data_IF_162804535130
#
_entry.id   IF_162804535130
#
_cell.length_a   1.000
_cell.length_b   1.000
_cell.length_c   1.000
_cell.angle_alpha   90.00
_cell.angle_beta   90.00
_cell.angle_gamma   90.00
#
_symmetry.space_group_name_H-M   'P 1'
#
loop_
_entity.id
_entity.type
_entity.pdbx_description
1 polymer ?
#
# COMPACT_ATOMS: atom_id res chain seq x y z
N UNK A 1 -72.87 -3.63 23.89
CA UNK A 1 -71.66 -3.14 23.93
C UNK A 1 -70.71 -4.29 23.16
N UNK A 2 -69.65 -3.67 21.79
CA UNK A 2 -68.70 -4.57 21.11
C UNK A 2 -67.57 -4.47 21.92
N UNK A 3 -66.87 -5.31 22.54
CA UNK A 3 -65.05 -4.99 23.27
C UNK A 3 -64.78 -5.18 21.70
N UNK A 4 -63.95 -3.93 21.25
CA UNK A 4 -62.76 -3.78 20.48
C UNK A 4 -61.65 -4.48 20.78
N UNK A 5 -61.17 -5.52 20.02
CA UNK A 5 -59.98 -6.65 20.42
C UNK A 5 -58.82 -5.76 19.53
N UNK A 6 -57.93 -4.80 20.54
CA UNK A 6 -56.78 -4.46 19.66
C UNK A 6 -55.83 -4.92 19.69
N UNK A 7 -55.57 -6.19 18.70
CA UNK A 7 -54.09 -6.38 18.33
C UNK A 7 -52.88 -5.30 17.96
N UNK A 8 -52.32 -5.56 19.23
CA UNK A 8 -50.60 -4.73 18.89
C UNK A 8 -49.84 -5.76 17.89
N UNK A 9 -49.41 -5.21 17.17
CA UNK A 9 -48.76 -5.33 15.93
C UNK A 9 -47.59 -4.79 16.41
N UNK A 10 -46.88 -6.48 17.42
CA UNK A 10 -45.55 -5.85 17.59
C UNK A 10 -44.30 -6.37 16.17
N UNK A 11 -44.30 -4.45 15.81
CA UNK A 11 -42.80 -4.35 14.75
C UNK A 11 -41.31 -5.05 15.40
N UNK A 12 -41.30 -6.35 15.17
CA UNK A 12 -40.08 -7.03 15.41
C UNK A 12 -39.04 -6.25 14.45
N UNK A 13 -38.68 -5.17 13.97
CA UNK A 13 -37.46 -5.20 13.37
C UNK A 13 -36.67 -6.21 13.26
N UNK A 14 -36.30 -6.44 11.76
CA UNK A 14 -34.94 -7.66 11.59
C UNK A 14 -33.89 -7.02 11.94
N UNK A 15 -33.37 -6.12 13.13
CA UNK A 15 -32.13 -6.25 13.70
C UNK A 15 -31.10 -7.49 13.29
N UNK A 16 -30.06 -7.45 12.66
CA UNK A 16 -29.20 -8.57 12.26
C UNK A 16 -28.51 -8.37 13.62
N UNK A 17 -28.59 -9.45 14.69
CA UNK A 17 -27.85 -9.14 15.93
C UNK A 17 -26.33 -9.15 16.19
N UNK A 18 -25.82 -7.77 16.17
CA UNK A 18 -24.41 -7.60 16.26
C UNK A 18 -23.62 -8.84 16.97
N UNK A 19 -22.48 -9.37 16.23
CA UNK A 19 -21.70 -10.56 16.80
C UNK A 19 -21.18 -10.40 18.39
N UNK A 20 -20.48 -8.92 18.58
CA UNK A 20 -19.78 -9.17 20.03
C UNK A 20 -20.51 -8.06 20.66
N UNK A 21 -20.39 -8.22 22.26
CA UNK A 21 -21.19 -7.68 23.33
C UNK A 21 -19.91 -7.61 24.82
N UNK A 22 -20.29 -6.81 24.93
CA UNK A 22 -20.13 -6.83 26.69
C UNK A 22 -21.18 -7.57 27.61
N UNK A 23 -21.77 -8.34 27.13
CA UNK A 23 -22.89 -8.77 27.96
C UNK A 23 -22.37 -10.44 27.52
N UNK A 24 -21.79 -11.19 27.14
CA UNK A 24 -21.06 -12.30 26.62
C UNK A 24 -19.92 -12.75 27.48
N UNK A 25 -20.05 -13.95 28.17
CA UNK A 25 -18.76 -14.47 29.46
C UNK A 25 -17.99 -14.95 28.42
N UNK A 26 -17.94 -15.32 26.80
CA UNK A 26 -16.79 -15.55 26.34
C UNK A 26 -15.78 -14.54 25.32
N UNK A 27 -14.65 -14.43 24.89
CA UNK A 27 -14.01 -13.68 24.77
C UNK A 27 -14.32 -12.96 23.39
N UNK A 28 -14.45 -11.73 23.16
CA UNK A 28 -14.85 -11.13 22.25
C UNK A 28 -13.62 -11.51 21.40
N UNK A 29 -13.51 -11.80 20.32
CA UNK A 29 -12.47 -11.51 19.27
C UNK A 29 -12.97 -10.76 17.80
N UNK A 30 -11.74 -10.16 17.52
CA UNK A 30 -12.39 -9.50 16.14
C UNK A 30 -11.43 -10.15 14.93
N UNK A 31 -11.44 -10.68 13.86
CA UNK A 31 -10.64 -10.24 12.74
C UNK A 31 -10.94 -9.80 11.69
N UNK A 32 -9.95 -9.19 10.93
CA UNK A 32 -9.72 -8.80 9.64
C UNK A 32 -10.39 -9.44 8.14
N UNK A 33 -9.88 -10.74 8.41
CA UNK A 33 -10.70 -11.89 7.63
C UNK A 33 -11.03 -12.98 8.29
N UNK A 34 -11.80 -14.21 7.17
CA UNK A 34 -12.82 -15.08 7.33
C UNK A 34 -11.88 -15.95 7.65
N UNK A 35 -10.36 -16.56 6.88
CA UNK A 35 -9.48 -16.83 7.31
C UNK A 35 -8.89 -17.18 8.91
N UNK A 36 -8.59 -15.90 9.41
CA UNK A 36 -8.10 -15.48 10.25
C UNK A 36 -9.28 -16.20 11.77
N UNK A 37 -10.66 -15.45 11.24
CA UNK A 37 -11.49 -16.20 12.15
C UNK A 37 -12.14 -17.72 12.41
N UNK A 38 -10.89 -18.14 11.13
CA UNK A 38 -11.56 -19.97 10.84
C UNK A 38 -10.50 -20.39 11.89
N UNK A 39 -8.86 -19.89 12.06
CA UNK A 39 -7.96 -20.02 12.84
C UNK A 39 -8.25 -20.05 14.20
N UNK A 40 -9.13 -18.93 14.67
CA UNK A 40 -9.04 -17.89 15.74
C UNK A 40 -9.79 -19.13 16.22
N UNK A 41 -11.21 -19.88 15.64
CA UNK A 41 -12.41 -20.59 16.02
C UNK A 41 -12.00 -21.66 16.22
N UNK A 42 -10.90 -22.26 15.51
CA UNK A 42 -10.44 -23.61 15.84
C UNK A 42 -9.57 -23.70 17.00
N UNK A 43 -8.88 -22.78 17.15
CA UNK A 43 -7.49 -22.86 18.73
C UNK A 43 -8.83 -22.16 19.96
N UNK A 44 -10.11 -20.95 19.64
CA UNK A 44 -10.49 -21.17 20.90
C UNK A 44 -11.73 -21.78 21.53
N UNK A 45 -12.16 -22.62 20.23
CA UNK A 45 -13.69 -23.14 20.30
C UNK A 45 -14.76 -22.59 20.52
N UNK A 46 -15.10 -23.32 21.75
CA UNK A 46 -16.77 -22.55 22.54
C UNK A 46 -16.34 -20.94 23.20
N UNK A 47 -15.02 -20.96 23.70
CA UNK A 47 -14.43 -19.90 24.85
C UNK A 47 -14.55 -18.67 24.18
N UNK A 48 -14.66 -18.36 22.40
CA UNK A 48 -14.84 -17.15 21.91
C UNK A 48 -15.93 -17.57 21.14
N UNK A 49 -15.90 -16.14 20.95
CA UNK A 49 -17.07 -15.26 20.10
C UNK A 49 -15.97 -14.57 18.86
N UNK A 50 -16.11 -15.12 17.41
CA UNK A 50 -14.83 -14.31 16.29
C UNK A 50 -16.05 -13.93 15.09
N UNK A 51 -15.95 -12.30 15.54
CA UNK A 51 -16.59 -11.79 14.20
C UNK A 51 -15.28 -11.34 13.09
N UNK A 52 -15.62 -11.45 11.97
CA UNK A 52 -14.91 -11.09 10.48
C UNK A 52 -15.11 -9.55 10.07
N UNK A 53 -14.06 -8.49 10.33
CA UNK A 53 -14.31 -7.23 9.54
C UNK A 53 -14.45 -7.46 7.97
N UNK A 54 -13.90 -8.30 7.34
CA UNK A 54 -14.25 -8.62 5.65
C UNK A 54 -14.93 -9.52 5.89
N UNK A 55 -16.12 -9.48 4.83
CA UNK A 55 -17.21 -10.77 4.89
C UNK A 55 -16.46 -12.13 4.21
N UNK A 56 -16.53 -13.44 4.37
CA UNK A 56 -16.08 -14.05 3.53
C UNK A 56 -16.75 -13.87 1.53
N UNK A 57 -17.44 -13.00 1.47
CA UNK A 57 -17.97 -13.07 -0.54
C UNK A 57 -17.38 -11.25 -0.55
N UNK A 58 -16.23 -11.14 0.36
CA UNK A 58 -15.82 -9.61 0.38
C UNK A 58 -14.25 -9.72 -0.23
N UNK A 59 -13.79 -8.81 -1.27
CA UNK A 59 -12.66 -8.80 -1.35
C UNK A 59 -11.62 -7.96 -0.51
N UNK A 60 -10.79 -8.66 0.65
CA UNK A 60 -9.80 -7.74 1.61
C UNK A 60 -9.25 -6.60 0.76
N UNK A 61 -9.20 -6.11 -0.21
CA UNK A 61 -7.97 -5.16 -0.79
C UNK A 61 -9.01 -4.21 -1.00
N UNK A 62 -10.12 -4.16 -0.97
CA UNK A 62 -10.95 -2.80 -1.33
C UNK A 62 -12.37 -2.72 -0.74
N UNK A 63 -12.36 -3.55 0.58
CA UNK A 63 -13.19 -3.58 1.49
C UNK A 63 -13.52 -2.13 2.44
N UNK A 64 -14.71 -1.79 2.03
CA UNK A 64 -14.84 -0.55 2.78
C UNK A 64 -15.93 -0.89 4.55
N UNK A 65 -14.67 -0.77 5.74
CA UNK A 65 -15.73 -1.05 6.95
C UNK A 65 -16.86 -0.51 7.24
N UNK A 66 -18.04 -1.21 7.68
CA UNK A 66 -19.24 -0.68 7.93
C UNK A 66 -19.67 -0.21 9.20
N UNK A 67 -20.74 0.96 9.59
CA UNK A 67 -20.32 1.17 11.10
C UNK A 67 -20.44 -0.28 12.52
N UNK A 68 -21.39 -1.18 11.59
CA UNK A 68 -21.63 -2.11 12.62
C UNK A 68 -20.26 -3.36 12.84
N UNK A 69 -19.21 -2.99 11.67
CA UNK A 69 -17.90 -3.71 11.98
C UNK A 69 -17.25 -2.43 12.55
N UNK A 70 -16.89 -1.48 12.72
CA UNK A 70 -16.68 -0.57 13.93
C UNK A 70 -16.68 -0.88 14.84
N UNK A 71 -18.14 -1.02 15.38
CA UNK A 71 -18.89 -1.14 16.56
C UNK A 71 -18.46 -2.78 17.02
N UNK A 72 -18.06 -3.49 16.31
CA UNK A 72 -17.64 -4.73 16.69
C UNK A 72 -16.14 -5.05 17.15
N UNK A 73 -15.07 -4.23 16.59
CA UNK A 73 -14.02 -3.86 17.15
C UNK A 73 -13.81 -3.26 18.44
N UNK A 74 -15.31 -2.23 18.59
CA UNK A 74 -14.86 -1.61 20.01
C UNK A 74 -15.30 -2.57 21.16
N UNK A 75 -16.24 -3.59 20.37
CA UNK A 75 -16.16 -4.63 21.92
C UNK A 75 -15.20 -5.99 22.03
N UNK A 76 -14.58 -5.74 21.28
CA UNK A 76 -13.52 -7.01 20.89
C UNK A 76 -12.43 -6.49 22.21
N UNK A 77 -11.95 -7.93 22.95
CA UNK A 77 -11.35 -7.91 23.54
C UNK A 77 -9.81 -8.07 23.45
N UNK A 78 -9.72 -8.80 21.83
CA UNK A 78 -8.66 -9.06 21.17
C UNK A 78 -8.61 -8.48 19.28
N UNK A 79 -8.08 -8.49 19.08
CA UNK A 79 -8.21 -8.36 17.38
C UNK A 79 -6.74 -8.88 16.97
N UNK A 80 -7.56 -9.56 15.66
CA UNK A 80 -6.08 -10.13 14.54
C UNK A 80 -6.11 -9.74 13.09
N UNK A 81 -5.26 -9.19 12.87
CA UNK A 81 -4.90 -8.65 11.57
C UNK A 81 -4.12 -9.26 10.95
N UNK A 82 -3.97 -9.60 9.42
CA UNK A 82 -2.66 -10.43 9.04
C UNK A 82 -1.88 -9.37 8.35
N UNK A 83 -2.06 -8.06 8.13
CA UNK A 83 -1.39 -7.14 8.15
C UNK A 83 -0.41 -7.36 6.50
N UNK A 84 0.81 -6.82 6.04
CA UNK A 84 1.46 -7.38 4.57
C UNK A 84 0.56 -6.98 3.50
N UNK A 85 -0.08 -5.69 3.59
CA UNK A 85 -1.02 -5.45 2.51
C UNK A 85 -2.23 -6.12 1.62
N UNK A 86 -2.44 -7.30 2.63
CA UNK A 86 -3.41 -7.89 2.24
C UNK A 86 -5.08 -7.08 2.05
N UNK A 87 -4.77 -6.78 3.25
CA UNK A 87 -5.53 -6.04 3.82
C UNK A 87 -6.25 -4.21 3.63
N UNK A 88 -7.15 -3.83 2.73
CA UNK A 88 -7.30 -2.40 2.30
C UNK A 88 -6.98 -1.42 3.59
N UNK A 89 -5.98 -0.64 3.43
CA UNK A 89 -5.76 0.24 4.77
C UNK A 89 -6.65 1.25 5.09
N UNK A 90 -8.24 1.49 4.51
CA UNK A 90 -9.29 1.58 5.67
C UNK A 90 -9.29 0.71 6.75
N UNK A 91 -9.32 -0.38 6.28
CA UNK A 91 -9.51 -1.59 6.91
C UNK A 91 -8.99 -1.61 8.70
N UNK A 92 -7.09 -1.71 8.34
CA UNK A 92 -6.00 -1.76 9.37
C UNK A 92 -6.51 -0.14 10.14
N UNK A 93 -7.11 1.40 9.42
CA UNK A 93 -7.08 1.90 9.79
C UNK A 93 -8.38 2.12 10.69
N UNK A 94 -9.81 1.62 10.38
CA UNK A 94 -10.88 1.58 11.30
C UNK A 94 -10.28 0.39 12.36
N UNK A 95 -9.66 -0.99 12.45
CA UNK A 95 -9.34 -1.29 13.31
C UNK A 95 -8.48 -0.70 14.27
N UNK A 96 -7.67 -0.06 14.06
CA UNK A 96 -6.42 0.88 14.54
C UNK A 96 -6.91 1.66 15.37
N UNK A 97 -7.88 2.76 15.07
CA UNK A 97 -8.85 3.55 15.72
C UNK A 97 -9.47 3.68 16.46
N UNK A 98 -10.45 2.25 16.48
CA UNK A 98 -11.69 2.35 16.97
C UNK A 98 -10.99 0.94 18.12
N UNK A 99 -10.15 0.19 18.16
CA UNK A 99 -9.84 -0.57 19.35
C UNK A 99 -9.36 -0.09 21.04
N UNK A 100 -10.18 -0.32 21.56
CA UNK A 100 -9.60 -0.13 22.86
C UNK A 100 -8.42 -0.01 23.56
N UNK A 101 -7.74 0.87 24.12
CA UNK A 101 -6.43 1.29 24.45
C UNK A 101 -6.05 0.12 25.62
N UNK A 102 -5.13 -0.73 25.22
CA UNK A 102 -4.38 -2.07 26.04
C UNK A 102 -5.00 -3.13 25.29
N UNK A 103 -6.08 -3.32 24.25
CA UNK A 103 -6.65 -4.13 23.96
C UNK A 103 -5.56 -5.19 23.06
N UNK A 104 -5.22 -6.11 22.95
CA UNK A 104 -4.10 -6.68 21.81
C UNK A 104 -4.31 -6.37 20.74
N UNK A 105 -3.69 -6.21 19.79
CA UNK A 105 -3.85 -5.96 18.41
C UNK A 105 -2.36 -7.00 17.52
N UNK A 106 -3.17 -8.13 16.73
CA UNK A 106 -2.05 -9.14 16.69
C UNK A 106 -2.29 -8.99 14.77
N UNK A 107 -0.91 -8.82 14.23
CA UNK A 107 -0.51 -8.88 12.77
C UNK A 107 0.11 -9.94 12.93
N UNK A 108 -0.28 -11.02 12.70
CA UNK A 108 -0.32 -12.35 12.52
C UNK A 108 0.99 -12.96 11.53
N UNK A 109 0.32 -12.04 10.40
CA UNK A 109 1.71 -13.15 9.27
C UNK A 109 3.25 -11.97 9.63
N UNK A 110 3.11 -10.80 10.10
CA UNK A 110 4.08 -10.22 10.44
C UNK A 110 5.20 -11.14 11.89
N UNK A 111 3.74 -11.02 12.88
CA UNK A 111 4.50 -11.49 13.96
C UNK A 111 4.98 -13.56 14.06
N UNK A 112 4.47 -13.88 12.93
CA UNK A 112 4.39 -15.41 12.55
C UNK A 112 6.03 -15.33 12.54
N UNK A 113 6.79 -14.72 11.84
CA UNK A 113 8.48 -15.14 11.93
C UNK A 113 9.11 -15.22 13.34
N UNK A 114 8.59 -14.28 14.22
CA UNK A 114 9.10 -15.01 15.97
C UNK A 114 9.23 -16.36 16.06
N UNK A 115 8.01 -16.74 15.19
CA UNK A 115 6.93 -18.71 15.54
C UNK A 115 7.97 -19.06 14.58
N UNK A 116 9.07 -19.00 13.65
CA UNK A 116 9.55 -19.98 12.50
C UNK A 116 9.04 -20.10 10.94
N UNK A 117 8.20 -18.89 11.55
CA UNK A 117 7.33 -18.52 9.86
C UNK A 117 8.55 -17.87 9.02
N UNK A 118 8.66 -18.05 7.93
CA UNK A 118 9.11 -17.86 7.00
C UNK A 118 8.43 -16.70 5.66
N UNK A 119 8.28 -15.13 5.86
CA UNK A 119 7.80 -14.34 4.91
C UNK A 119 8.93 -14.46 3.90
N UNK A 120 7.73 -15.26 2.39
CA UNK A 120 8.24 -14.99 1.32
C UNK A 120 8.14 -13.84 1.04
N UNK A 121 9.02 -13.16 0.51
CA UNK A 121 8.73 -11.90 -0.56
C UNK A 121 8.52 -12.13 -1.87
N UNK A 122 7.52 -11.45 -2.10
CA UNK A 122 7.55 -11.57 -3.69
C UNK A 122 8.09 -10.28 -4.44
N UNK A 123 9.31 -10.98 -5.14
CA UNK A 123 10.51 -10.56 -5.58
C UNK A 123 9.91 -10.35 -7.18
N UNK A 124 10.01 -9.47 -7.94
CA UNK A 124 10.01 -8.80 -9.57
C UNK A 124 10.63 -9.87 -10.04
N UNK A 125 10.16 -11.03 -11.28
CA UNK A 125 10.67 -11.74 -12.47
C UNK A 125 11.00 -10.32 -13.71
N UNK A 126 12.32 -10.44 -13.63
CA UNK A 126 12.58 -9.36 -14.71
C UNK A 126 13.01 -10.01 -15.68
N UNK A 127 12.49 -11.01 -15.84
CA UNK A 127 12.27 -12.00 -17.38
C UNK A 127 10.99 -11.41 -18.26
N UNK A 128 9.85 -11.28 -17.14
CA UNK A 128 8.69 -11.03 -17.66
C UNK A 128 8.36 -9.57 -18.93
N UNK A 129 8.26 -9.77 -19.81
CA UNK A 129 7.82 -8.88 -21.37
C UNK A 129 6.99 -8.11 -20.59
N UNK A 130 6.16 -7.61 -19.44
CA UNK A 130 5.98 -6.33 -18.84
C UNK A 130 6.58 -5.80 -18.09
N UNK A 131 6.50 -4.61 -18.03
CA UNK A 131 7.54 -3.56 -16.96
C UNK A 131 6.36 -3.82 -15.88
N UNK A 132 7.09 -4.36 -14.66
CA UNK A 132 6.23 -4.43 -13.69
C UNK A 132 7.25 -3.84 -12.47
N UNK A 133 7.46 -2.61 -11.98
CA UNK A 133 8.44 -1.58 -11.49
C UNK A 133 7.17 -1.51 -10.05
N UNK A 134 8.07 -1.59 -8.99
CA UNK A 134 7.19 -1.26 -7.57
C UNK A 134 7.48 -0.11 -6.86
N UNK A 135 6.85 0.34 -6.47
CA UNK A 135 7.26 1.54 -4.92
C UNK A 135 7.57 0.92 -3.76
N UNK A 136 8.44 1.16 -3.42
CA UNK A 136 8.48 0.66 -1.61
C UNK A 136 8.82 2.02 -0.81
N UNK A 137 8.47 1.78 0.42
CA UNK A 137 8.69 2.84 2.13
C UNK A 137 9.96 1.49 2.59
N UNK A 138 10.56 2.64 2.74
CA UNK A 138 11.69 1.09 3.54
C UNK A 138 11.82 2.13 5.25
N UNK A 139 11.19 1.43 6.30
CA UNK A 139 11.59 1.72 7.41
C UNK A 139 9.78 1.58 8.26
N UNK A 140 10.00 2.09 9.32
CA UNK A 140 8.67 2.73 10.11
C UNK A 140 8.50 3.49 10.45
N UNK A 141 9.05 4.97 10.36
CA UNK A 141 8.80 6.17 10.33
C UNK A 141 8.18 6.21 11.79
N UNK A 142 8.38 5.55 12.54
CA UNK A 142 8.42 6.03 14.13
C UNK A 142 9.29 7.14 14.50
N UNK A 143 10.60 7.85 14.25
CA UNK A 143 11.47 8.75 14.39
C UNK A 143 10.29 9.84 13.73
N UNK A 144 8.95 10.11 13.04
CA UNK A 144 8.97 10.73 12.74
C UNK A 144 6.97 10.53 13.59
N UNK A 145 7.17 9.56 14.34
CA UNK A 145 5.66 9.52 15.31
C UNK A 145 4.79 8.17 14.81
N UNK A 146 5.15 8.07 13.33
CA UNK A 146 4.25 7.33 12.43
C UNK A 146 3.72 5.49 13.12
N UNK A 147 2.79 5.27 12.75
CA UNK A 147 2.20 4.07 12.90
C UNK A 147 1.75 3.00 11.45
N UNK A 148 1.64 1.81 12.04
CA UNK A 148 1.29 1.28 10.83
C UNK A 148 -0.09 1.63 10.26
N UNK A 149 -1.06 2.64 10.48
CA UNK A 149 -2.19 3.31 10.52
C UNK A 149 -1.65 4.49 9.50
N UNK A 150 0.01 5.53 9.32
CA UNK A 150 0.13 6.17 8.84
C UNK A 150 0.05 6.16 7.68
N UNK A 151 -0.18 7.29 6.42
CA UNK A 151 -0.16 7.08 4.99
C UNK A 151 1.40 7.61 4.62
N UNK A 152 2.42 6.96 3.50
CA UNK A 152 3.44 7.40 2.83
C UNK A 152 2.58 7.79 1.42
N UNK A 153 2.74 9.27 1.31
CA UNK A 153 1.91 9.55 -0.35
C UNK A 153 3.50 9.54 -0.97
N UNK A 154 3.41 8.87 -2.21
CA UNK A 154 3.87 8.84 -2.96
C UNK A 154 3.45 9.31 -4.23
N UNK A 155 4.08 10.61 -4.50
CA UNK A 155 3.14 11.68 -5.49
C UNK A 155 4.22 11.88 -6.94
N UNK A 156 3.24 11.32 -8.12
CA UNK A 156 4.18 12.43 -9.18
C UNK A 156 3.65 13.91 -9.37
N UNK A 157 5.22 14.38 -9.40
CA UNK A 157 4.84 15.59 -9.62
C UNK A 157 4.67 16.58 -10.78
N UNK A 158 5.89 15.43 -11.54
CA UNK A 158 6.68 16.46 -13.16
C UNK A 158 6.92 15.12 -13.63
N UNK A 159 6.47 15.57 -14.92
CA UNK A 159 7.14 14.58 -16.21
C UNK A 159 7.65 15.41 -17.53
N UNK A 160 8.72 15.04 -17.79
CA UNK A 160 9.18 15.03 -19.69
C UNK A 160 9.55 13.94 -20.03
N UNK A 161 9.12 13.85 -21.17
CA UNK A 161 9.22 12.58 -22.18
C UNK A 161 8.71 12.92 -23.73
N UNK A 162 9.14 11.66 -24.60
CA UNK A 162 8.17 11.91 -26.23
C UNK A 162 7.10 11.68 -26.23
N UNK A 163 6.09 11.31 -25.10
CA UNK A 163 5.03 10.83 -25.13
C UNK A 163 4.30 10.61 -23.40
N UNK A 164 3.32 9.94 -23.09
CA UNK A 164 2.18 9.89 -22.05
C UNK A 164 3.27 8.79 -21.23
N UNK A 165 2.66 8.87 -19.87
CA UNK A 165 3.33 7.43 -19.22
C UNK A 165 2.23 7.68 -17.50
N UNK A 166 2.12 6.15 -17.81
CA UNK A 166 1.18 6.09 -16.94
C UNK A 166 1.51 4.74 -15.93
N UNK A 167 1.12 4.93 -15.00
CA UNK A 167 1.25 3.45 -13.65
C UNK A 167 0.28 3.36 -13.10
N UNK A 168 -0.41 2.14 -13.13
CA UNK A 168 -1.55 1.23 -12.62
C UNK A 168 -1.99 0.23 -12.42
N UNK A 169 -2.35 0.09 -11.51
CA UNK A 169 -3.20 -1.40 -11.35
C UNK A 169 -4.67 -2.10 -11.69
N UNK A 170 -4.44 -3.29 -12.30
CA UNK A 170 -5.88 -3.53 -13.05
C UNK A 170 -7.15 -3.96 -11.74
N UNK A 171 -8.51 -3.66 -11.57
CA UNK A 171 -9.07 -3.63 -10.41
C UNK A 171 -10.09 -5.20 -10.57
N UNK A 172 -10.72 -5.50 -9.55
CA UNK A 172 -11.21 -6.72 -9.45
C UNK A 172 -12.09 -7.01 -10.84
N UNK A 173 -12.46 -5.98 -11.23
CA UNK A 173 -13.29 -5.84 -12.61
C UNK A 173 -12.27 -5.43 -14.24
N UNK A 174 -11.28 -5.53 -13.85
CA UNK A 174 -10.08 -5.24 -15.31
C UNK A 174 -10.49 -3.53 -15.85
N UNK A 175 -10.68 -2.64 -14.93
CA UNK A 175 -10.53 -1.30 -15.00
C UNK A 175 -9.24 -1.00 -14.53
N UNK A 176 -8.41 0.01 -15.17
CA UNK A 176 -7.44 0.30 -14.68
C UNK A 176 -7.45 1.13 -13.41
N UNK A 177 -7.21 1.19 -12.67
CA UNK A 177 -6.62 2.14 -11.31
C UNK A 177 -5.36 2.85 -11.58
N UNK A 178 -5.35 4.24 -11.47
CA UNK A 178 -4.26 4.84 -11.84
C UNK A 178 -3.13 5.43 -10.61
N UNK A 179 -2.06 5.55 -10.75
CA UNK A 179 -0.97 5.65 -9.25
C UNK A 179 -0.26 6.95 -10.31
N UNK A 180 -0.03 7.00 -11.27
CA UNK A 180 0.72 8.38 -11.84
C UNK A 180 -0.07 8.19 -13.41
N UNK A 181 -0.71 9.25 -13.88
CA UNK A 181 -0.92 9.81 -15.17
C UNK A 181 -0.70 10.95 -15.70
N UNK A 182 -0.12 10.85 -16.81
CA UNK A 182 0.50 12.14 -17.28
C UNK A 182 -0.10 12.78 -18.16
N UNK A 183 -1.94 12.30 -18.50
CA UNK A 183 -2.48 12.21 -19.54
C UNK A 183 -3.41 13.57 -19.44
N UNK A 184 -3.63 13.57 -17.94
CA UNK A 184 -4.48 14.64 -17.30
C UNK A 184 -3.68 15.52 -16.57
N UNK A 185 -2.34 15.28 -16.29
CA UNK A 185 -1.41 16.21 -16.03
C UNK A 185 -1.28 15.87 -14.10
N UNK A 186 -0.20 16.86 -13.82
CA UNK A 186 -0.70 16.97 -11.86
C UNK A 186 -0.91 17.93 -11.55
N UNK A 187 -1.47 18.00 -10.46
CA UNK A 187 -2.42 18.74 -10.36
C UNK A 187 -2.16 19.18 -8.75
N UNK A 188 -1.03 20.36 -8.52
CA UNK A 188 -0.91 20.96 -7.22
C UNK A 188 -1.82 21.17 -6.60
N UNK A 189 -2.99 21.91 -6.99
CA UNK A 189 -4.06 22.49 -6.23
C UNK A 189 -4.74 21.26 -5.46
N UNK A 190 -5.06 20.10 -5.54
CA UNK A 190 -5.90 19.08 -5.26
C UNK A 190 -4.38 18.11 -4.22
N UNK A 191 -3.45 18.79 -4.29
CA UNK A 191 -2.23 18.03 -3.71
C UNK A 191 -1.54 16.83 -4.36
N UNK A 192 -1.75 16.84 -5.50
CA UNK A 192 -1.67 15.81 -6.77
C UNK A 192 -2.60 14.06 -6.06
N UNK A 193 -3.73 14.59 -5.79
CA UNK A 193 -4.65 12.92 -5.27
C UNK A 193 -4.62 12.29 -6.17
N UNK A 194 -5.02 12.62 -7.28
CA UNK A 194 -4.99 11.50 -8.50
C UNK A 194 -3.48 10.54 -9.09
N UNK A 195 -2.37 11.37 -8.92
CA UNK A 195 -1.17 10.57 -9.02
C UNK A 195 -0.35 10.39 -7.81
N UNK A 196 -1.31 9.91 -6.45
CA UNK A 196 -0.43 9.54 -5.56
C UNK A 196 -0.77 8.00 -5.20
N UNK A 197 0.09 7.38 -4.91
CA UNK A 197 0.24 6.10 -4.26
C UNK A 197 0.56 6.12 -3.07
N UNK A 198 -0.46 5.77 -2.01
CA UNK A 198 -0.58 6.02 -1.08
C UNK A 198 -0.09 4.22 -0.26
N UNK A 199 1.20 4.16 0.34
CA UNK A 199 1.21 2.88 1.00
C UNK A 199 2.13 3.14 2.63
N UNK A 200 1.76 2.31 3.45
CA UNK A 200 2.03 2.28 4.54
C UNK A 200 3.77 2.28 4.96
N UNK A 201 3.82 2.36 6.35
CA UNK A 201 5.23 2.18 6.64
C UNK A 201 5.86 0.94 6.22
N UNK A 202 7.15 0.67 5.61
CA UNK A 202 7.45 -0.58 5.59
C UNK A 202 6.79 -1.57 4.38
N UNK A 203 5.78 -1.18 3.68
CA UNK A 203 5.07 -1.67 2.63
C UNK A 203 6.35 -1.49 0.87
N UNK A 204 5.67 -2.24 0.47
CA UNK A 204 5.88 -2.61 -1.15
C UNK A 204 4.82 -2.68 -2.10
N UNK A 205 5.07 -2.20 -3.13
CA UNK A 205 3.37 -2.51 -4.23
C UNK A 205 4.24 -2.93 -5.55
N UNK A 206 3.90 -3.50 -6.41
CA UNK A 206 4.18 -3.45 -7.97
C UNK A 206 3.30 -3.23 -8.68
N UNK A 207 3.11 -2.17 -9.72
CA UNK A 207 2.15 -1.95 -10.80
C UNK A 207 2.70 -1.76 -11.79
N UNK A 208 1.22 -2.07 -12.82
CA UNK A 208 1.81 -2.00 -14.63
C UNK A 208 2.36 0.09 -14.83
N UNK A 209 3.18 -0.41 -15.66
CA UNK A 209 3.66 0.59 -16.33
C UNK A 209 3.99 1.04 -17.69
N UNK A 210 2.87 1.80 -18.56
CA UNK A 210 2.66 1.97 -20.00
C UNK A 210 3.26 3.28 -20.01
N UNK A 211 3.75 3.45 -21.63
CA UNK A 211 4.84 4.50 -22.23
C UNK A 211 4.26 4.49 -23.53
N UNK A 212 3.61 5.97 -24.14
CA UNK A 212 3.05 6.18 -25.26
C UNK A 212 4.02 5.97 -26.38
N UNK A 213 5.27 6.30 -26.41
CA UNK A 213 6.34 6.42 -27.13
C UNK A 213 7.90 6.30 -27.04
N UNK A 214 8.83 5.56 -27.44
CA UNK A 214 10.10 5.19 -27.11
C UNK A 214 10.82 6.57 -27.07
N UNK A 215 11.76 6.59 -25.86
CA UNK A 215 12.70 7.41 -25.59
C UNK A 215 13.09 7.81 -24.04
N UNK A 216 13.38 8.40 -23.70
CA UNK A 216 14.07 9.11 -22.62
C UNK A 216 12.73 9.76 -21.91
N UNK A 217 12.18 8.92 -20.41
CA UNK A 217 11.55 10.36 -19.75
C UNK A 217 12.25 10.80 -17.98
N UNK A 218 11.77 11.42 -17.68
CA UNK A 218 12.14 11.99 -16.45
C UNK A 218 10.90 12.44 -15.51
N UNK A 219 10.75 11.36 -14.46
CA UNK A 219 9.40 11.82 -13.67
C UNK A 219 10.04 11.84 -12.37
N UNK A 220 9.95 13.28 -12.01
CA UNK A 220 10.06 13.38 -10.45
C UNK A 220 8.60 12.62 -9.47
N UNK A 221 9.60 12.06 -8.20
CA UNK A 221 8.27 11.49 -7.65
C UNK A 221 8.44 13.06 -6.35
N UNK A 222 7.37 12.87 -5.19
CA UNK A 222 7.66 13.64 -3.90
C UNK A 222 7.18 12.30 -3.34
N UNK A 223 7.62 12.55 -2.06
CA UNK A 223 7.24 11.41 -0.25
C UNK A 223 6.89 12.56 0.28
N UNK A 224 5.89 12.53 0.93
CA UNK A 224 5.12 12.32 2.40
C UNK A 224 4.94 11.95 3.26
N UNK A 225 4.63 12.07 4.36
CA UNK A 225 3.91 11.27 5.55
C UNK A 225 3.16 11.92 6.30
N UNK A 226 1.56 11.21 5.92
CA UNK A 226 0.60 11.50 6.66
C UNK A 226 0.86 10.71 8.40
N UNK A 227 0.99 11.09 9.19
CA UNK A 227 1.43 10.32 10.59
C UNK A 227 -0.21 10.25 10.96
N UNK A 228 -1.21 10.85 11.25
CA UNK A 228 -2.71 10.71 11.54
C UNK A 228 -3.83 11.32 10.06
N UNK A 229 -4.24 10.76 10.20
CA UNK A 229 -5.58 11.16 9.69
C UNK A 229 -6.16 12.70 9.65
N UNK A 230 -5.88 13.72 8.61
CA UNK A 230 -6.08 14.92 8.54
C UNK A 230 -4.82 15.48 9.07
N UNK A 231 -3.93 15.04 9.82
CA UNK A 231 -2.57 15.66 10.42
C UNK A 231 -1.97 16.53 9.19
N UNK A 232 -1.18 17.42 9.22
CA UNK A 232 -0.09 18.03 7.90
C UNK A 232 0.75 17.21 7.79
N UNK A 233 1.06 16.30 6.33
CA UNK A 233 2.03 15.74 5.93
C UNK A 233 3.24 16.45 6.50
N UNK A 234 4.37 15.36 6.89
CA UNK A 234 5.90 15.73 6.62
C UNK A 234 6.50 15.90 5.20
N UNK A 235 6.85 16.55 5.14
CA UNK A 235 7.88 16.47 3.69
C UNK A 235 9.10 15.50 3.51
N UNK A 236 9.40 14.12 3.09
CA UNK A 236 10.09 13.18 3.34
C UNK A 236 11.37 13.54 2.07
N UNK A 237 10.95 14.20 0.95
CA UNK A 237 11.99 14.51 0.08
C UNK A 237 11.20 14.52 -1.35
N UNK A 238 12.05 14.96 -2.43
CA UNK A 238 12.07 14.73 -3.91
C UNK A 238 12.91 14.29 -4.53
N UNK A 239 12.11 13.35 -5.86
CA UNK A 239 13.49 13.14 -6.39
C UNK A 239 13.24 12.28 -7.89
N UNK A 240 13.94 12.44 -8.65
CA UNK A 240 13.85 12.28 -10.67
C UNK A 240 14.34 10.84 -10.90
N UNK A 241 13.58 10.44 -11.19
CA UNK A 241 13.67 9.01 -12.11
C UNK A 241 13.82 8.94 -13.37
N UNK A 242 14.56 8.86 -13.46
CA UNK A 242 14.97 8.56 -15.19
C UNK A 242 14.67 7.12 -16.05
N UNK A 243 13.80 6.68 -17.19
CA UNK A 243 13.59 5.91 -17.45
C UNK A 243 13.89 5.74 -19.01
N UNK A 244 14.36 4.98 -19.40
CA UNK A 244 15.23 4.93 -20.96
C UNK A 244 14.01 3.77 -21.55
N UNK A 245 13.17 3.98 -22.59
CA UNK A 245 11.77 3.18 -23.18
C UNK A 245 12.18 2.65 -24.22
N UNK A 246 12.04 1.37 -24.58
CA UNK A 246 12.60 1.40 -26.36
C UNK A 246 14.05 1.08 -26.81
N UNK A 247 14.83 1.26 -25.91
CA UNK A 247 16.23 1.27 -26.18
C UNK A 247 16.97 -0.44 -25.95
N UNK A 248 17.57 -0.73 -26.86
CA UNK A 248 18.64 -1.61 -26.85
C UNK A 248 20.22 -1.73 -26.65
N UNK A 249 20.39 -2.49 -25.81
CA UNK A 249 21.77 -2.57 -25.36
C UNK A 249 22.99 -1.38 -26.53
N UNK A 250 22.90 -1.94 -27.33
CA UNK A 250 23.86 -1.47 -28.27
C UNK A 250 23.05 0.48 -28.70
N UNK A 251 22.29 0.81 -28.49
CA UNK A 251 22.15 2.19 -28.68
C UNK A 251 22.77 3.01 -27.80
N UNK A 252 22.29 2.17 -26.61
CA UNK A 252 22.86 2.98 -25.19
C UNK A 252 24.16 3.45 -25.21
N UNK A 253 25.02 2.59 -25.71
CA UNK A 253 26.48 3.12 -25.74
C UNK A 253 26.61 4.15 -26.75
N UNK A 254 25.97 4.50 -28.31
CA UNK A 254 26.30 5.19 -28.89
C UNK A 254 26.01 7.13 -28.77
N UNK A 255 25.06 6.99 -27.89
CA UNK A 255 24.55 8.43 -27.82
C UNK A 255 25.09 9.15 -26.31
N UNK A 256 25.62 8.57 -25.46
CA UNK A 256 26.13 8.76 -24.32
C UNK A 256 27.57 9.25 -24.34
N UNK A 257 28.37 9.25 -25.49
CA UNK A 257 29.18 9.77 -26.16
C UNK A 257 29.10 10.91 -26.39
N UNK A 258 28.04 11.23 -27.40
CA UNK A 258 27.57 12.54 -28.06
C UNK A 258 27.48 13.92 -26.66
N UNK A 259 26.82 13.91 -25.67
CA UNK A 259 26.89 15.11 -24.67
C UNK A 259 27.60 14.30 -23.41
N UNK A 260 28.92 14.93 -23.52
CA UNK A 260 29.89 14.99 -22.67
C UNK A 260 30.18 13.97 -21.35
N UNK A 261 30.35 12.84 -21.67
CA UNK A 261 31.16 12.10 -21.18
C UNK A 261 32.20 11.44 -21.38
N UNK A 262 33.54 10.86 -20.60
CA UNK A 262 34.64 10.21 -21.28
C UNK A 262 34.03 9.20 -21.64
N UNK A 263 34.71 8.84 -23.09
CA UNK A 263 35.22 7.74 -23.97
C UNK A 263 36.34 6.88 -23.39
N UNK A 264 36.09 5.54 -22.44
CA UNK A 264 37.37 4.71 -22.70
C UNK A 264 36.58 3.44 -21.58
N UNK A 265 36.97 2.48 -22.63
CA UNK A 265 36.53 1.12 -22.33
C UNK A 265 37.17 0.53 -21.09
N UNK A 266 36.20 1.05 -19.74
CA UNK A 266 37.30 0.71 -18.39
C UNK A 266 35.77 -0.05 -17.36
N UNK A 267 36.03 -0.78 -16.80
CA UNK A 267 34.75 -1.39 -16.12
C UNK A 267 34.59 -0.24 -14.75
N UNK A 268 33.58 0.52 -14.96
CA UNK A 268 33.11 1.61 -13.71
C UNK A 268 32.86 0.74 -12.46
N UNK A 269 34.54 1.42 -11.87
CA UNK A 269 34.39 1.57 -10.39
C UNK A 269 33.74 3.24 -10.35
N UNK A 270 33.16 3.46 -9.43
CA UNK A 270 32.67 4.52 -9.08
C UNK A 270 31.73 3.96 -7.92
N UNK A 271 32.12 4.06 -6.75
CA UNK A 271 31.35 3.94 -5.39
C UNK A 271 30.85 2.21 -5.37
N UNK A 272 31.89 1.38 -5.81
CA UNK A 272 31.13 0.16 -5.44
C UNK A 272 30.04 -0.69 -5.87
N UNK A 273 29.37 -0.18 -6.66
CA UNK A 273 28.30 -0.34 -7.28
C UNK A 273 27.86 -1.08 -8.73
N UNK A 274 28.40 -2.43 -8.86
CA UNK A 274 28.37 -3.15 -10.23
C UNK A 274 26.90 -3.02 -10.75
N UNK A 275 26.61 -2.59 -11.84
CA UNK A 275 24.70 -2.94 -12.50
C UNK A 275 25.38 -3.79 -13.69
N UNK A 276 24.30 -4.61 -13.93
CA UNK A 276 24.08 -5.52 -14.68
C UNK A 276 22.70 -5.14 -15.77
N UNK A 277 22.66 -4.49 -17.15
CA UNK A 277 21.15 -4.31 -17.28
C UNK A 277 20.38 -5.54 -17.90
N UNK A 278 18.80 -5.59 -17.72
CA UNK A 278 18.30 -6.50 -17.80
C UNK A 278 17.44 -4.96 -19.43
N UNK A 279 16.73 -6.43 -20.51
CA UNK A 279 16.45 -5.50 -21.99
C UNK A 279 15.53 -4.97 -21.41
N UNK A 280 14.33 -4.12 -20.98
CA UNK A 280 13.66 -3.40 -20.71
C UNK A 280 14.04 -2.33 -19.96
N UNK A 281 13.92 -1.55 -20.02
CA UNK A 281 13.60 -0.22 -19.08
C UNK A 281 14.96 0.27 -18.31
N UNK A 282 16.15 0.98 -18.30
CA UNK A 282 16.85 1.52 -17.00
C UNK A 282 16.88 2.37 -16.48
N UNK A 283 16.15 2.10 -15.23
CA UNK A 283 15.84 3.18 -14.38
C UNK A 283 17.08 3.52 -13.51
N UNK A 284 17.40 5.06 -13.49
CA UNK A 284 18.74 5.68 -12.78
C UNK A 284 18.16 6.50 -11.95
N UNK A 285 18.14 6.77 -10.76
CA UNK A 285 18.16 7.65 -9.65
C UNK A 285 19.50 8.48 -10.13
N UNK A 286 19.16 9.95 -9.87
CA UNK A 286 20.13 10.86 -9.88
C UNK A 286 19.64 11.59 -8.78
N UNK A 287 21.41 11.22 -7.55
CA UNK A 287 21.62 12.58 -6.40
C UNK A 287 22.39 13.02 -6.49
N UNK A 288 22.35 14.82 -6.71
CA UNK A 288 23.85 15.37 -6.82
C UNK A 288 24.49 15.83 -5.95
N UNK A 289 25.63 15.82 -5.25
CA UNK A 289 26.85 16.37 -5.10
C UNK A 289 26.65 16.52 -3.26
N UNK A 290 26.91 16.14 -2.55
CA UNK A 290 27.73 16.56 -1.36
C UNK A 290 29.58 16.82 -1.78
N UNK A 291 29.98 18.00 -1.68
CA UNK A 291 31.04 18.55 -1.41
C UNK A 291 32.12 18.11 -0.37
N UNK A 292 33.01 17.06 -0.54
CA UNK A 292 34.06 17.32 0.29
C UNK A 292 35.60 17.97 0.39
N UNK A 293 35.58 18.67 1.52
CA UNK A 293 36.94 19.64 1.35
C UNK A 293 38.12 19.38 0.72
N UNK A 294 38.70 19.50 0.11
CA UNK A 294 40.50 19.69 -0.72
C UNK A 294 41.19 19.09 1.07
N UNK A 295 41.90 17.98 1.09
CA UNK A 295 43.20 17.80 1.49
C UNK A 295 44.38 17.69 0.14
#
# INVERSE_FOLDING_TARGET
>A
MAAGVAVALTLSGCTAPVALSDSDGRVQVVTTTGILADLVRNVGGERVVVDSIVPDSADAHVYEPTLRDVRNVVYADVAFSNYLLLEAQNVIKALDANLRDGVPNVSLAEGAAKYAAEIIPLVEDASLDTIWLGMRVRGTGREYGASRASDVLLSAVEVSGPGELVAYLTESFGGPDFYVNSTDGFDAADGYRDDTAVLPPDAHTHMSWAFTAPGVYRLTMEARLAVAQGAKPVELGRQTFTFAVGWTRTRWVGRCSARGMPTSRSTWTSGGCTCTPIRTVAVRCARRCTTRPAR
#
